data_IF_886820780308
#
_entry.id   IF_886820780308
#
_cell.length_a   1.000
_cell.length_b   1.000
_cell.length_c   1.000
_cell.angle_alpha   90.00
_cell.angle_beta   90.00
_cell.angle_gamma   90.00
#
_symmetry.space_group_name_H-M   'P 1'
#
loop_
_entity.id
_entity.type
_entity.pdbx_description
1 polymer ?
#
# COMPACT_ATOMS: atom_id res chain seq x y z
N UNK A 1 10.36 -4.90 9.78
CA UNK A 1 9.59 -4.26 8.98
C UNK A 1 9.57 -2.52 8.72
N UNK A 2 10.21 -2.29 9.85
CA UNK A 2 10.16 -0.63 9.98
C UNK A 2 11.59 0.00 9.33
N UNK A 3 12.72 -0.77 8.98
CA UNK A 3 13.72 -0.56 8.21
C UNK A 3 13.24 -0.13 6.38
N UNK A 4 12.64 -1.63 6.00
CA UNK A 4 11.93 -1.84 4.86
C UNK A 4 11.37 -0.04 4.61
N UNK A 5 10.54 -0.27 5.90
CA UNK A 5 9.74 1.39 5.56
C UNK A 5 10.26 2.28 5.61
N UNK A 6 11.41 2.53 6.50
CA UNK A 6 12.52 3.83 6.23
C UNK A 6 12.93 4.43 5.12
N UNK A 7 13.47 2.72 4.22
CA UNK A 7 14.18 3.12 2.87
C UNK A 7 12.83 3.56 1.50
N UNK A 8 11.69 2.93 1.98
CA UNK A 8 10.34 2.95 0.96
C UNK A 8 10.12 5.43 1.09
N UNK A 9 10.02 5.24 2.22
CA UNK A 9 10.01 6.95 2.97
C UNK A 9 10.73 7.60 1.96
N UNK A 10 12.18 7.29 1.70
CA UNK A 10 12.76 7.71 0.67
C UNK A 10 12.81 7.49 -0.38
N UNK A 11 12.45 6.43 -0.84
CA UNK A 11 11.49 6.22 -2.45
C UNK A 11 10.92 7.24 -3.57
N UNK A 12 11.02 7.12 -4.97
CA UNK A 12 9.96 7.90 -5.22
C UNK A 12 9.05 7.58 -5.64
N UNK A 13 8.83 6.21 -4.54
CA UNK A 13 7.62 5.33 -4.81
C UNK A 13 6.70 5.88 -3.73
N UNK A 14 5.27 6.36 -4.02
CA UNK A 14 3.86 6.36 -2.78
C UNK A 14 3.02 5.00 -2.46
N UNK A 15 3.59 4.25 -3.12
CA UNK A 15 2.68 2.75 -2.55
C UNK A 15 3.89 1.56 -2.63
N UNK A 16 3.73 0.92 -1.78
CA UNK A 16 4.39 -0.37 -1.94
C UNK A 16 3.90 -1.49 -1.62
N UNK A 17 3.49 -3.04 -2.40
CA UNK A 17 2.71 -3.88 -1.23
C UNK A 17 3.58 -5.15 -1.53
N UNK A 18 3.64 -5.73 -0.72
CA UNK A 18 4.65 -6.67 -0.43
C UNK A 18 3.70 -8.02 -0.20
N UNK A 19 4.23 -8.98 -0.33
CA UNK A 19 3.90 -10.66 0.23
C UNK A 19 4.82 -11.12 0.67
N UNK A 20 4.86 -11.15 2.05
CA UNK A 20 6.25 -11.62 2.71
C UNK A 20 7.63 -10.90 2.95
N UNK A 21 8.57 -11.41 2.81
CA UNK A 21 9.71 -10.60 1.97
C UNK A 21 9.95 -9.92 0.93
N UNK A 22 8.91 -10.11 -0.31
CA UNK A 22 9.05 -10.06 -1.48
C UNK A 22 8.26 -8.72 -1.72
N UNK A 23 8.99 -7.56 -2.21
CA UNK A 23 7.72 -6.62 -3.25
C UNK A 23 7.68 -7.40 -4.66
N UNK A 24 5.93 -7.38 -4.63
CA UNK A 24 5.36 -7.76 -5.75
C UNK A 24 4.89 -6.52 -6.09
N UNK A 25 4.47 -5.14 -6.05
CA UNK A 25 4.39 -4.02 -6.69
C UNK A 25 4.37 -3.03 -6.27
N UNK A 26 5.05 -2.13 -7.16
CA UNK A 26 5.38 -0.78 -6.73
C UNK A 26 4.72 0.04 -7.61
N UNK A 27 4.01 1.29 -6.81
CA UNK A 27 3.45 2.74 -7.98
C UNK A 27 4.39 3.93 -7.21
N UNK A 28 4.29 4.83 -8.66
CA UNK A 28 4.53 6.61 -7.72
C UNK A 28 3.39 7.46 -8.06
N UNK A 29 2.07 6.28 -8.55
CA UNK A 29 0.71 7.12 -8.39
C UNK A 29 0.18 7.84 -7.41
N UNK A 30 0.13 8.80 -7.30
CA UNK A 30 -1.01 9.45 -6.09
C UNK A 30 -2.50 9.30 -5.68
N UNK A 31 -2.81 9.34 -4.52
CA UNK A 31 -3.87 9.06 -4.14
C UNK A 31 -4.03 7.18 -4.22
N UNK A 32 -5.36 6.69 -4.16
CA UNK A 32 -6.09 5.44 -4.85
C UNK A 32 -5.62 5.09 -5.85
N UNK A 33 -4.78 5.58 -6.70
CA UNK A 33 -4.74 5.16 -8.26
C UNK A 33 -3.68 3.85 -8.60
N UNK A 34 -2.95 3.92 -7.26
CA UNK A 34 -2.03 3.02 -7.55
C UNK A 34 -2.37 1.60 -6.81
N UNK A 35 -3.52 2.13 -5.72
CA UNK A 35 -4.09 0.67 -5.37
C UNK A 35 -5.42 -0.41 -6.09
N UNK A 36 -5.91 0.76 -7.35
CA UNK A 36 -6.64 0.21 -8.32
C UNK A 36 -6.12 -0.09 -9.32
N UNK A 37 -4.63 -0.01 -9.58
CA UNK A 37 -4.16 -0.40 -10.43
C UNK A 37 -3.74 -1.77 -10.30
N UNK A 38 -3.44 -2.29 -8.62
CA UNK A 38 -3.09 -3.15 -8.39
C UNK A 38 -3.84 -4.19 -8.19
N UNK A 39 -5.25 -4.21 -7.97
CA UNK A 39 -6.32 -4.70 -7.97
C UNK A 39 -6.87 -5.22 -8.94
N UNK A 40 -6.86 -4.27 -10.26
CA UNK A 40 -6.77 -4.48 -11.57
C UNK A 40 -6.10 -5.39 -12.15
N UNK A 41 -4.92 -5.28 -11.93
CA UNK A 41 -3.80 -6.31 -12.42
C UNK A 41 -3.52 -7.87 -11.66
N UNK A 42 -3.80 -7.66 -10.33
CA UNK A 42 -3.20 -8.65 -9.33
C UNK A 42 -4.30 -9.42 -8.74
N UNK A 43 -6.02 -8.71 -8.72
CA UNK A 43 -7.02 -9.46 -8.08
C UNK A 43 -6.92 -10.76 -7.95
N UNK A 44 -6.35 -12.05 -8.11
CA UNK A 44 -6.24 -13.38 -7.84
C UNK A 44 -5.88 -13.75 -6.64
N UNK A 45 -6.24 -14.34 -5.30
CA UNK A 45 -5.27 -15.39 -4.55
C UNK A 45 -4.73 -14.16 -3.83
N UNK A 46 -4.73 -13.40 -3.58
CA UNK A 46 -3.59 -12.38 -2.68
C UNK A 46 -3.73 -12.71 -1.21
N UNK A 47 -2.85 -13.10 -0.17
CA UNK A 47 -3.03 -13.25 1.07
C UNK A 47 -1.68 -12.69 1.24
N UNK A 48 -1.78 -12.64 3.01
CA UNK A 48 -0.89 -12.12 3.78
C UNK A 48 -0.03 -10.68 3.01
N UNK A 49 -0.64 -9.88 2.42
CA UNK A 49 0.08 -8.24 2.15
C UNK A 49 0.37 -7.67 3.33
N UNK A 50 1.58 -6.51 3.00
CA UNK A 50 1.72 -6.05 3.47
C UNK A 50 2.31 -4.35 2.32
N UNK A 51 1.59 -3.68 2.97
CA UNK A 51 0.88 -2.46 2.47
C UNK A 51 1.59 -1.22 2.75
N UNK A 52 2.64 -0.80 1.89
CA UNK A 52 3.37 1.05 2.37
C UNK A 52 2.83 2.37 1.79
N UNK A 53 1.63 2.78 2.48
CA UNK A 53 1.37 4.07 1.57
C UNK A 53 2.01 5.05 2.63
N UNK A 54 2.38 6.29 1.57
CA UNK A 54 2.74 7.62 2.16
C UNK A 54 1.75 8.08 3.23
N UNK A 55 0.59 8.21 2.53
CA UNK A 55 -0.62 8.48 2.95
C UNK A 55 -1.81 8.25 2.84
N UNK A 56 -2.33 7.71 3.94
CA UNK A 56 -3.75 6.64 3.97
C UNK A 56 -5.14 7.97 4.36
N UNK A 57 -5.94 7.90 3.19
CA UNK A 57 -6.95 8.54 3.38
C UNK A 57 -8.15 7.31 3.39
N UNK A 58 -9.33 8.04 3.69
CA UNK A 58 -10.47 7.43 3.44
C UNK A 58 -10.99 6.16 2.63
N UNK A 59 -10.18 6.84 1.03
CA UNK A 59 -10.27 6.23 0.01
C UNK A 59 -9.71 5.31 -0.25
N UNK A 60 -8.21 5.34 0.21
CA UNK A 60 -7.06 4.19 0.09
C UNK A 60 -7.57 3.35 1.42
N UNK A 61 -7.76 3.60 2.39
CA UNK A 61 -8.34 2.18 3.39
C UNK A 61 -9.29 1.27 3.64
N UNK A 62 -10.50 1.94 2.66
CA UNK A 62 -11.36 0.98 2.24
C UNK A 62 -10.65 -0.22 0.71
N UNK A 63 -9.81 0.59 0.08
CA UNK A 63 -9.30 -0.46 -0.63
C UNK A 63 -8.22 -1.04 -0.62
N UNK A 64 -7.48 -0.80 1.08
CA UNK A 64 -6.83 -1.82 1.66
C UNK A 64 -7.38 -2.57 2.50
N UNK A 65 -8.76 -1.94 3.06
CA UNK A 65 -9.69 -3.17 3.57
C UNK A 65 -9.94 -4.45 3.02
N UNK A 66 -10.41 -3.86 1.10
CA UNK A 66 -10.80 -4.87 0.20
C UNK A 66 -10.02 -5.88 0.31
N UNK A 67 -8.98 -5.56 -0.13
CA UNK A 67 -7.39 -6.51 -0.06
C UNK A 67 -7.24 -6.88 1.00
N UNK A 68 -8.05 -7.34 2.22
CA UNK A 68 -7.61 -7.74 2.83
C UNK A 68 -6.20 -8.00 3.41
N UNK A 69 -5.18 -6.75 3.38
CA UNK A 69 -4.01 -6.37 4.19
C UNK A 69 -3.63 -6.59 5.58
N UNK A 70 -2.73 -7.74 5.62
CA UNK A 70 -2.64 -7.79 7.19
C UNK A 70 -1.90 -6.89 7.98
N UNK A 71 -0.54 -5.88 6.80
CA UNK A 71 -0.22 -4.61 7.93
C UNK A 71 -0.31 -3.59 6.95
N UNK A 72 -0.56 -2.46 7.50
CA UNK A 72 -0.58 -0.95 7.09
C UNK A 72 0.77 -0.32 7.65
N UNK A 73 1.60 0.68 6.41
CA UNK A 73 2.48 1.10 7.13
C UNK A 73 2.35 2.54 6.76
N UNK A 74 1.73 3.53 6.98
CA UNK A 74 2.01 4.74 6.58
C UNK A 74 2.67 6.25 7.59
N UNK A 75 3.04 6.99 6.98
CA UNK A 75 3.70 8.32 7.31
C UNK A 75 2.44 9.47 7.98
N UNK A 76 1.09 9.73 7.46
CA UNK A 76 0.24 10.22 7.33
C UNK A 76 -1.14 9.60 7.50
N UNK A 77 -1.45 9.37 8.53
CA UNK A 77 -3.16 8.93 8.51
C UNK A 77 -4.13 10.25 8.82
N UNK A 78 -5.45 10.17 7.61
CA UNK A 78 -6.37 11.43 7.94
C UNK A 78 -7.62 11.05 8.34
N UNK A 79 -7.80 11.54 9.29
CA UNK A 79 -8.70 11.18 10.38
C UNK A 79 -10.14 11.50 9.71
N UNK A 80 -10.17 12.89 9.41
CA UNK A 80 -10.86 13.89 8.42
C UNK A 80 -11.06 13.80 7.15
N UNK A 81 -12.15 13.35 6.21
CA UNK A 81 -12.42 13.65 4.66
C UNK A 81 -14.19 13.69 4.68
#
# INVERSE_FOLDING_TARGET
>A
MTERFSKFLKSKFTLEIWQGDKIIFQSGKDGVKGLVEFIDEYCTKLENLIIFDKIVGRGAALLIVFLKAKEVFTKIISESG
#
